data_IF_723702635105
#
_entry.id   IF_723702635105
#
_cell.length_a   1.000
_cell.length_b   1.000
_cell.length_c   1.000
_cell.angle_alpha   90.00
_cell.angle_beta   90.00
_cell.angle_gamma   90.00
#
_symmetry.space_group_name_H-M   'P 1'
#
loop_
_entity.id
_entity.type
_entity.pdbx_description
1 polymer ?
#
# COMPACT_ATOMS: atom_id res chain seq x y z
N UNK A 1 -2.18 -3.89 9.15
CA UNK A 1 -3.61 -4.55 8.44
C UNK A 1 -3.93 -3.94 7.33
N UNK A 2 -3.89 -2.87 7.40
CA UNK A 2 -4.80 -1.92 5.70
C UNK A 2 -3.40 -1.76 4.77
N UNK A 3 -2.13 -2.21 5.45
CA UNK A 3 -0.78 -2.01 4.13
C UNK A 3 -0.62 -3.37 3.63
N UNK A 4 -1.26 -4.29 3.96
CA UNK A 4 -1.29 -5.59 3.09
C UNK A 4 -2.53 -5.31 1.94
N UNK A 5 -3.27 -4.48 1.78
CA UNK A 5 -4.16 -4.19 0.91
C UNK A 5 -5.63 -5.08 1.45
N UNK A 6 -5.75 -4.57 2.15
CA UNK A 6 -7.26 -5.55 3.32
C UNK A 6 -7.73 -4.24 3.86
N UNK A 7 -9.24 -4.21 3.34
CA UNK A 7 -10.19 -3.22 3.98
C UNK A 7 -11.32 -3.76 5.09
N UNK A 8 -10.92 -3.57 6.24
CA UNK A 8 -11.45 -3.67 7.19
C UNK A 8 -12.70 -2.94 7.27
N UNK A 9 -14.19 -3.06 6.88
CA UNK A 9 -14.99 -2.17 6.60
C UNK A 9 -16.49 -2.18 7.98
N UNK A 10 -16.43 -1.06 8.67
CA UNK A 10 -17.42 -1.74 9.43
C UNK A 10 -18.68 -1.24 9.13
N UNK A 11 -19.78 -2.19 9.22
CA UNK A 11 -21.08 -2.15 9.52
C UNK A 11 -22.20 -2.33 10.37
N UNK A 12 -23.30 -1.64 10.60
CA UNK A 12 -24.20 -2.61 11.57
C UNK A 12 -24.20 -3.91 10.85
N UNK A 13 -24.64 -4.89 12.46
CA UNK A 13 -24.72 -5.87 12.19
C UNK A 13 -26.44 -6.81 11.75
N UNK A 14 -27.32 -6.30 11.32
CA UNK A 14 -27.88 -5.62 10.48
C UNK A 14 -27.90 -6.24 8.68
N UNK A 15 -27.02 -5.48 8.56
CA UNK A 15 -26.21 -5.68 7.02
C UNK A 15 -25.05 -6.43 6.72
N UNK A 16 -24.14 -7.07 7.98
CA UNK A 16 -23.77 -8.08 7.99
C UNK A 16 -24.30 -9.10 7.75
N UNK A 17 -25.57 -9.84 8.40
CA UNK A 17 -26.44 -10.56 8.01
C UNK A 17 -26.63 -10.83 6.90
N UNK A 18 -27.75 -9.62 6.43
CA UNK A 18 -28.06 -9.72 5.04
C UNK A 18 -26.94 -10.26 3.90
N UNK A 19 -25.50 -9.19 4.10
CA UNK A 19 -24.70 -10.05 2.95
C UNK A 19 -24.09 -11.08 3.07
N UNK A 20 -23.92 -11.69 4.28
CA UNK A 20 -23.20 -12.97 4.70
C UNK A 20 -24.45 -13.79 4.10
N UNK A 21 -26.06 -13.92 4.27
CA UNK A 21 -26.79 -14.52 3.67
C UNK A 21 -26.70 -14.69 2.31
N UNK A 22 -26.70 -13.57 1.72
CA UNK A 22 -26.52 -13.33 -0.14
C UNK A 22 -25.44 -14.35 -0.45
N UNK A 23 -23.72 -14.07 0.12
CA UNK A 23 -22.53 -14.97 -0.28
C UNK A 23 -23.11 -15.76 0.39
N UNK A 24 -23.77 -16.41 1.22
CA UNK A 24 -23.87 -18.04 1.46
C UNK A 24 -24.68 -18.74 0.00
N UNK A 25 -25.59 -18.04 -0.21
CA UNK A 25 -26.62 -18.79 -1.18
C UNK A 25 -25.48 -18.73 -2.72
N UNK A 26 -24.46 -18.02 -2.78
CA UNK A 26 -23.22 -18.44 -4.22
C UNK A 26 -23.35 -16.80 -4.48
N UNK A 27 -23.86 -15.93 -3.84
CA UNK A 27 -24.03 -14.57 -4.84
C UNK A 27 -22.80 -13.42 -4.59
N UNK A 28 -22.36 -13.07 -5.77
CA UNK A 28 -21.30 -11.93 -5.26
C UNK A 28 -21.82 -11.05 -5.04
N UNK A 29 -20.61 -10.63 -4.01
CA UNK A 29 -21.08 -9.03 -3.32
C UNK A 29 -20.14 -7.73 -3.92
N UNK A 30 -20.30 -6.70 -4.40
CA UNK A 30 -19.07 -6.01 -4.97
C UNK A 30 -19.33 -5.05 -3.97
N UNK A 31 -17.70 -4.41 -4.04
CA UNK A 31 -17.03 -3.69 -3.15
C UNK A 31 -16.49 -2.47 -3.61
N UNK A 32 -17.60 -1.03 -4.29
CA UNK A 32 -17.23 0.07 -4.30
C UNK A 32 -16.37 0.93 -3.53
N UNK A 33 -15.13 0.83 -3.97
CA UNK A 33 -14.25 1.85 -2.59
C UNK A 33 -14.34 3.11 -3.20
N UNK A 34 -14.46 3.78 -4.68
CA UNK A 34 -14.64 4.87 -4.48
C UNK A 34 -15.79 5.85 -4.29
N UNK A 35 -16.92 5.15 -4.61
CA UNK A 35 -18.66 5.72 -4.18
C UNK A 35 -18.55 5.15 -2.75
N UNK A 36 -17.53 4.59 -2.13
CA UNK A 36 -17.84 4.05 -0.70
C UNK A 36 -19.18 3.44 -0.77
N UNK A 37 -19.37 2.27 -1.58
CA UNK A 37 -20.40 1.17 -1.51
C UNK A 37 -20.73 0.08 -1.34
N UNK A 38 -21.27 -0.73 -0.66
CA UNK A 38 -21.39 -2.29 -0.81
C UNK A 38 -22.84 -2.62 -1.73
N UNK A 39 -22.20 -3.14 -2.97
CA UNK A 39 -22.99 -3.64 -3.98
C UNK A 39 -23.51 -5.21 -3.90
N UNK A 40 -24.94 -5.40 -3.28
CA UNK A 40 -24.83 -6.89 -3.48
C UNK A 40 -26.30 -7.96 -4.39
N UNK A 41 -26.60 -8.83 -4.95
CA UNK A 41 -27.68 -8.80 -5.74
C UNK A 41 -27.92 -10.40 -5.45
N UNK A 42 -29.02 -10.39 -5.28
CA UNK A 42 -29.68 -12.21 -5.31
C UNK A 42 -29.48 -12.44 -6.16
N UNK A 43 -29.40 -13.55 -7.07
CA UNK A 43 -30.12 -13.64 -8.18
C UNK A 43 -30.96 -14.71 -8.27
N UNK A 44 -31.55 -15.19 -7.22
CA UNK A 44 -32.67 -16.34 -6.88
C UNK A 44 -34.39 -15.51 -6.30
N UNK A 45 -33.61 -14.40 -5.60
CA UNK A 45 -34.63 -13.26 -5.45
C UNK A 45 -34.98 -12.42 -5.81
N UNK A 46 -34.02 -11.91 -6.81
CA UNK A 46 -33.73 -10.46 -7.60
C UNK A 46 -33.61 -9.24 -6.93
N UNK A 47 -33.94 -9.50 -5.33
CA UNK A 47 -33.30 -8.05 -4.04
C UNK A 47 -31.60 -7.81 -4.48
N UNK A 48 -31.82 -6.48 -4.57
CA UNK A 48 -30.62 -5.85 -5.01
C UNK A 48 -30.39 -4.63 -2.85
N UNK A 49 -29.18 -4.96 -2.87
CA UNK A 49 -28.90 -4.58 -1.44
C UNK A 49 -27.89 -3.35 -1.64
N UNK A 50 -27.66 -2.46 -1.37
CA UNK A 50 -26.44 -1.13 -1.42
C UNK A 50 -26.52 -0.59 -0.60
N UNK A 51 -25.56 -0.83 0.20
CA UNK A 51 -24.82 -0.07 1.50
C UNK A 51 -23.92 1.37 1.79
N UNK A 52 -23.70 1.86 1.92
CA UNK A 52 -22.98 2.63 2.26
C UNK A 52 -22.54 3.12 3.52
N UNK A 53 -20.61 3.12 3.07
CA UNK A 53 -19.63 3.11 4.33
C UNK A 53 -18.58 4.01 4.42
N UNK A 54 -18.53 4.39 5.27
CA UNK A 54 -17.60 5.81 5.79
C UNK A 54 -16.11 5.16 5.94
N UNK A 55 -15.26 5.26 5.24
CA UNK A 55 -13.53 4.86 5.14
C UNK A 55 -12.66 6.57 5.62
N UNK A 56 -11.84 6.38 6.10
CA UNK A 56 -10.76 7.94 6.45
C UNK A 56 -9.93 7.94 5.39
N UNK A 57 -9.64 9.20 4.56
CA UNK A 57 -9.71 9.65 3.50
C UNK A 57 -8.24 8.91 3.08
N UNK A 58 -6.92 8.71 3.84
CA UNK A 58 -6.16 8.94 3.79
C UNK A 58 -6.03 7.49 3.62
N UNK A 59 -6.53 6.28 4.36
CA UNK A 59 -7.32 5.05 4.10
C UNK A 59 -7.64 4.38 2.34
N UNK A 60 -8.29 5.29 2.25
CA UNK A 60 -8.95 5.36 1.08
C UNK A 60 -7.70 5.09 0.08
N UNK A 61 -7.13 6.40 0.11
CA UNK A 61 -6.11 6.91 -1.20
C UNK A 61 -5.48 5.95 -0.95
N UNK A 62 -4.49 5.32 -0.07
CA UNK A 62 -4.03 4.21 -0.24
C UNK A 62 -4.49 3.17 -0.58
N UNK A 63 -5.75 2.55 -0.58
CA UNK A 63 -5.98 1.41 -1.34
C UNK A 63 -6.35 1.83 -2.50
N UNK A 64 -6.74 2.81 -2.83
CA UNK A 64 -6.86 3.11 -4.44
C UNK A 64 -5.76 3.19 -5.29
N UNK A 65 -4.53 3.91 -4.78
CA UNK A 65 -3.74 4.15 -5.72
C UNK A 65 -2.11 3.44 -5.20
N UNK A 66 -2.85 2.41 -4.12
CA UNK A 66 -1.88 0.98 -4.17
C UNK A 66 -0.75 1.62 -2.98
N UNK A 67 -0.86 2.58 -2.23
CA UNK A 67 0.41 3.27 -1.64
C UNK A 67 0.83 2.42 -0.42
N UNK A 68 2.31 2.06 -0.18
CA UNK A 68 2.27 1.70 1.42
C UNK A 68 3.49 2.82 1.44
N UNK A 69 3.96 2.35 3.29
CA UNK A 69 4.83 3.14 3.86
C UNK A 69 5.88 4.04 2.74
N UNK A 70 6.45 2.68 2.35
CA UNK A 70 7.43 2.85 1.11
C UNK A 70 7.14 4.21 0.17
N UNK A 71 6.08 3.87 -0.21
CA UNK A 71 5.69 4.60 -1.66
C UNK A 71 4.98 6.49 -1.01
N UNK A 72 4.77 6.20 0.01
CA UNK A 72 4.55 7.13 1.06
C UNK A 72 5.59 8.40 1.22
N UNK A 73 6.92 7.72 1.49
CA UNK A 73 8.04 8.18 1.34
C UNK A 73 8.73 8.93 0.14
N UNK A 74 8.58 7.48 -0.66
CA UNK A 74 8.88 8.74 -2.09
C UNK A 74 8.42 9.71 -2.65
N UNK A 75 7.16 9.31 -2.01
CA UNK A 75 6.30 11.09 -2.46
C UNK A 75 7.33 12.12 -1.92
N UNK A 76 7.75 12.09 -0.97
CA UNK A 76 8.87 13.02 0.14
C UNK A 76 10.23 13.16 -0.91
N UNK A 77 9.92 12.39 -2.09
CA UNK A 77 11.57 12.24 -2.72
C UNK A 77 12.76 13.88 -3.34
N UNK A 78 11.89 14.68 -3.45
CA UNK A 78 12.47 16.31 -3.10
C UNK A 78 12.97 17.06 -2.07
N UNK A 79 12.19 16.32 -0.96
CA UNK A 79 12.92 16.46 0.27
C UNK A 79 14.01 15.53 0.85
N UNK A 80 13.65 14.51 0.42
CA UNK A 80 14.77 13.85 0.31
C UNK A 80 16.19 13.94 -0.34
N UNK A 81 15.72 14.53 -1.27
CA UNK A 81 16.96 15.09 -2.00
C UNK A 81 17.80 16.35 -1.61
N UNK A 82 16.63 17.59 -1.24
CA UNK A 82 17.52 18.46 -0.61
C UNK A 82 18.01 18.55 0.57
N UNK A 83 17.12 17.34 1.48
CA UNK A 83 18.32 17.06 3.17
C UNK A 83 19.31 16.29 3.00
N UNK A 84 19.34 15.25 1.13
CA UNK A 84 20.65 14.73 1.23
C UNK A 84 22.29 15.79 0.53
N UNK A 85 21.39 16.66 0.06
CA UNK A 85 22.76 17.69 -0.25
C UNK A 85 22.72 18.53 0.80
N UNK A 86 22.15 18.87 2.10
CA UNK A 86 22.27 19.72 2.79
C UNK A 86 23.48 18.53 3.79
N UNK A 87 23.33 17.40 3.93
CA UNK A 87 24.00 16.41 4.59
C UNK A 87 25.18 16.28 3.89
N UNK A 88 25.25 16.37 2.51
CA UNK A 88 26.94 15.82 1.81
C UNK A 88 27.54 17.11 2.09
N UNK A 89 27.43 18.20 2.20
CA UNK A 89 27.85 19.57 2.51
C UNK A 89 28.64 19.78 4.23
N UNK A 90 27.42 19.31 5.37
CA UNK A 90 27.81 19.18 6.32
C UNK A 90 28.56 18.22 7.48
N UNK A 91 28.29 16.60 6.75
CA UNK A 91 28.65 15.85 7.17
C UNK A 91 29.15 14.75 5.95
N UNK A 92 30.13 15.56 4.89
CA UNK A 92 31.07 14.77 4.02
C UNK A 92 31.21 13.32 4.67
N UNK A 93 31.45 13.25 5.45
CA UNK A 93 32.13 11.48 6.13
C UNK A 93 30.76 10.31 6.31
N UNK A 94 29.22 10.90 6.04
CA UNK A 94 28.50 10.10 6.06
C UNK A 94 28.13 9.50 4.69
N UNK A 95 28.63 9.78 3.78
CA UNK A 95 28.57 9.52 1.96
C UNK A 95 29.60 8.51 1.43
N UNK A 96 30.11 7.33 2.74
CA UNK A 96 31.00 6.51 2.04
C UNK A 96 32.54 6.25 2.22
N UNK A 97 33.36 5.64 1.79
CA UNK A 97 35.04 5.82 2.13
C UNK A 97 35.48 6.22 0.87
N UNK A 98 36.26 7.44 1.30
CA UNK A 98 36.95 8.44 0.11
C UNK A 98 36.37 10.05 -0.30
N UNK A 99 35.19 10.05 0.49
CA UNK A 99 34.49 11.13 -0.02
C UNK A 99 34.63 12.55 -0.70
N UNK A 100 33.98 12.27 -2.17
CA UNK A 100 33.46 12.85 -2.96
C UNK A 100 32.10 11.74 -3.91
N UNK A 101 31.02 11.91 -3.61
CA UNK A 101 29.95 11.42 -4.18
C UNK A 101 29.63 10.11 -3.87
N UNK A 102 27.94 10.03 -3.75
CA UNK A 102 27.15 8.79 -3.39
C UNK A 102 28.21 7.34 -3.57
N UNK A 103 28.61 6.52 -2.59
CA UNK A 103 29.04 5.71 -3.23
C UNK A 103 28.05 4.37 -4.06
N UNK A 104 28.66 4.51 -5.40
CA UNK A 104 28.00 3.29 -6.04
C UNK A 104 27.59 1.86 -5.49
N UNK A 105 26.02 1.75 -5.25
CA UNK A 105 25.66 0.55 -5.00
C UNK A 105 25.76 -0.21 -6.05
N UNK A 106 26.25 -1.45 -5.79
CA UNK A 106 26.29 -2.32 -7.40
C UNK A 106 25.08 -3.22 -7.11
N UNK A 107 24.17 -2.52 -8.29
CA UNK A 107 23.02 -2.85 -8.57
C UNK A 107 23.03 -3.84 -9.63
N UNK A 108 23.22 -5.49 -9.02
CA UNK A 108 23.70 -6.55 -9.65
C UNK A 108 25.07 -7.09 -10.87
N UNK A 109 25.85 -7.69 -10.47
CA UNK A 109 26.22 -8.31 -11.31
C UNK A 109 27.51 -9.09 -11.03
N UNK A 110 27.62 -10.13 -10.45
CA UNK A 110 28.70 -11.72 -10.64
C UNK A 110 29.69 -11.44 -9.60
N UNK A 111 29.56 -12.30 -8.20
CA UNK A 111 30.75 -12.01 -7.38
C UNK A 111 31.77 -12.74 -8.11
N UNK A 112 32.65 -12.03 -8.38
CA UNK A 112 33.87 -12.50 -9.08
C UNK A 112 35.13 -13.24 -8.21
N UNK A 113 34.63 -14.88 -7.76
CA UNK A 113 35.22 -15.20 -6.64
C UNK A 113 37.02 -14.77 -6.57
N UNK A 114 37.26 -14.42 -5.57
CA UNK A 114 38.76 -14.57 -4.87
C UNK A 114 38.36 -15.65 -4.17
N UNK A 115 39.65 -17.00 -5.12
CA UNK A 115 40.36 -17.99 -4.03
C UNK A 115 40.81 -16.96 -3.30
N UNK A 116 40.74 -17.46 -2.40
CA UNK A 116 41.48 -17.56 -0.77
C UNK A 116 41.75 -19.01 0.07
N UNK A 117 43.20 -19.60 -0.76
CA UNK A 117 43.68 -20.54 -0.47
C UNK A 117 44.36 -20.11 1.33
N UNK A 118 43.62 -20.18 2.26
CA UNK A 118 43.95 -20.75 3.79
C UNK A 118 43.40 -22.32 4.56
#
# INVERSE_FOLDING_TARGET
MFKNGMLPLILPQKEVDQLAQIASEGNDVEIDLVNQRVNATNQQTGSKVSIEFSIDPFRKKCLVEGLDDIRLTELLDDKIKSYEAVRSQKWPWLDGIGFGGKVPIPVGGSATGKNLDW
#
